data_IF_539526502331
#
_entry.id   IF_539526502331
#
_cell.length_a   1.000
_cell.length_b   1.000
_cell.length_c   1.000
_cell.angle_alpha   90.00
_cell.angle_beta   90.00
_cell.angle_gamma   90.00
#
_symmetry.space_group_name_H-M   'P 1'
#
loop_
_entity.id
_entity.type
_entity.pdbx_description
1 polymer ?
#
# COMPACT_ATOMS: atom_id res chain seq x y z
N UNK A 1 9.44 -18.06 24.48
CA UNK A 1 8.29 -19.09 23.94
C UNK A 1 8.63 -18.54 22.40
N UNK A 2 8.34 -19.31 21.39
CA UNK A 2 8.34 -19.71 19.96
C UNK A 2 7.38 -18.54 19.89
N UNK A 3 7.34 -17.14 19.66
CA UNK A 3 5.88 -15.94 19.17
C UNK A 3 5.54 -16.58 17.54
N UNK A 4 5.24 -18.17 16.77
CA UNK A 4 4.63 -18.27 15.96
C UNK A 4 3.72 -17.53 15.67
N UNK A 5 4.52 -16.66 14.15
CA UNK A 5 2.82 -15.63 13.92
C UNK A 5 2.37 -16.51 13.05
N UNK A 6 1.08 -15.57 13.76
CA UNK A 6 -0.32 -16.90 13.24
C UNK A 6 -0.42 -17.23 12.13
N UNK A 7 -0.50 -18.17 11.86
CA UNK A 7 -0.69 -19.08 10.25
C UNK A 7 -1.54 -17.92 9.39
N UNK A 8 -1.11 -17.19 8.11
CA UNK A 8 -1.54 -16.61 7.23
C UNK A 8 -3.07 -16.99 6.73
N UNK A 9 -3.63 -18.24 7.12
CA UNK A 9 -5.05 -18.75 7.15
C UNK A 9 -5.92 -18.47 7.87
N UNK A 10 -5.39 -17.93 9.47
CA UNK A 10 -6.00 -16.91 10.28
C UNK A 10 -6.80 -15.74 9.90
N UNK A 11 -5.67 -14.86 9.53
CA UNK A 11 -6.30 -13.89 8.67
C UNK A 11 -7.16 -13.26 7.58
N UNK A 12 -6.89 -14.57 6.74
CA UNK A 12 -7.71 -14.79 5.98
C UNK A 12 -9.06 -15.01 6.20
N UNK A 13 -9.47 -16.57 7.18
CA UNK A 13 -10.51 -16.77 7.35
C UNK A 13 -11.57 -15.37 7.91
N UNK A 14 -10.78 -14.80 8.72
CA UNK A 14 -11.41 -13.38 9.21
C UNK A 14 -11.79 -12.34 8.01
N UNK A 15 -11.03 -12.22 7.39
CA UNK A 15 -11.67 -11.61 6.27
C UNK A 15 -12.54 -11.53 5.64
N UNK A 16 -13.12 -13.06 5.76
CA UNK A 16 -13.84 -13.97 4.62
C UNK A 16 -15.45 -13.18 5.84
N UNK A 17 -14.57 -13.75 7.03
CA UNK A 17 -15.88 -12.66 8.24
C UNK A 17 -16.83 -11.59 7.91
N UNK A 18 -15.44 -10.48 7.60
CA UNK A 18 -15.96 -9.32 7.49
C UNK A 18 -16.56 -9.25 6.14
N UNK A 19 -16.59 -9.93 4.71
CA UNK A 19 -17.30 -10.04 4.19
C UNK A 19 -19.24 -9.54 4.44
N UNK A 20 -19.23 -10.22 5.45
CA UNK A 20 -20.66 -10.53 5.81
C UNK A 20 -21.04 -9.04 6.56
N UNK A 21 -20.37 -8.06 6.71
CA UNK A 21 -20.78 -7.26 7.70
C UNK A 21 -21.34 -5.87 6.22
N UNK A 22 -22.43 -4.96 6.51
CA UNK A 22 -23.09 -4.20 5.55
C UNK A 22 -22.64 -2.21 6.18
N UNK A 23 -22.05 -1.72 5.57
CA UNK A 23 -22.34 -0.57 6.31
C UNK A 23 -22.89 0.20 5.05
N UNK A 24 -24.05 1.02 5.48
CA UNK A 24 -25.30 1.68 4.48
C UNK A 24 -25.13 0.75 3.08
N UNK A 25 -25.25 -0.31 3.25
CA UNK A 25 -25.55 -0.98 2.94
C UNK A 25 -24.61 -1.61 1.34
N UNK A 26 -23.52 -1.45 1.33
CA UNK A 26 -22.21 -1.43 0.84
C UNK A 26 -21.62 -2.44 1.69
N UNK A 27 -21.22 -3.60 1.23
CA UNK A 27 -20.02 -4.61 2.16
C UNK A 27 -19.13 -4.19 2.24
N UNK A 28 -18.20 -4.17 3.75
CA UNK A 28 -17.27 -3.67 3.88
C UNK A 28 -16.02 -3.71 3.52
N UNK A 29 -15.93 -5.18 2.78
CA UNK A 29 -14.87 -5.37 1.83
C UNK A 29 -14.93 -4.61 0.48
N UNK A 30 -16.08 -4.73 0.27
CA UNK A 30 -16.42 -3.62 -0.96
C UNK A 30 -15.97 -2.07 -1.64
N UNK A 31 -15.93 -1.94 0.35
CA UNK A 31 -15.51 -0.62 0.18
C UNK A 31 -13.90 -0.64 -0.18
N UNK A 32 -12.74 -1.61 0.19
CA UNK A 32 -11.84 -1.82 -0.34
C UNK A 32 -11.35 -1.92 -1.72
N UNK A 33 -12.82 -3.16 -2.39
CA UNK A 33 -12.58 -2.71 -3.88
C UNK A 33 -13.19 -1.56 -4.86
N UNK A 34 -14.05 -0.60 -4.14
CA UNK A 34 -14.94 0.54 -4.86
C UNK A 34 -13.62 1.29 -4.57
N UNK A 35 -12.92 1.96 -3.55
CA UNK A 35 -11.62 2.76 -3.87
C UNK A 35 -10.65 1.90 -4.91
N UNK A 36 -10.51 0.97 -5.36
CA UNK A 36 -9.95 0.49 -6.09
C UNK A 36 -10.61 0.58 -7.46
N UNK A 37 -11.97 1.19 -7.74
CA UNK A 37 -12.21 1.23 -9.11
C UNK A 37 -13.23 2.38 -9.15
N UNK A 38 -13.05 3.37 -8.04
CA UNK A 38 -13.38 5.22 -8.36
C UNK A 38 -12.82 5.34 -9.52
N UNK A 39 -12.57 5.39 -10.63
CA UNK A 39 -11.77 5.81 -11.92
C UNK A 39 -11.84 5.12 -12.79
N UNK A 40 -12.28 4.01 -13.17
CA UNK A 40 -12.35 2.88 -14.12
C UNK A 40 -11.42 2.74 -15.05
N UNK A 41 -10.24 3.07 -14.88
CA UNK A 41 -9.12 3.37 -15.84
C UNK A 41 -7.54 3.29 -15.76
N UNK A 42 -6.74 2.06 -15.59
CA UNK A 42 -5.41 2.02 -14.72
C UNK A 42 -4.45 1.97 -16.16
N UNK A 43 -3.51 3.07 -16.53
CA UNK A 43 -2.91 3.68 -17.76
C UNK A 43 -1.58 2.85 -17.12
N UNK A 44 -0.40 2.25 -17.54
CA UNK A 44 0.44 1.69 -17.77
C UNK A 44 1.47 2.51 -17.65
N UNK A 45 2.96 2.33 -18.08
CA UNK A 45 3.70 3.08 -18.64
C UNK A 45 3.91 3.74 -19.72
N UNK A 46 3.09 2.69 -20.50
CA UNK A 46 2.81 2.81 -21.86
C UNK A 46 1.60 3.47 -22.57
N UNK A 47 0.54 3.87 -21.95
CA UNK A 47 -1.04 4.07 -21.42
C UNK A 47 -1.71 2.66 -21.79
N UNK A 48 -1.39 2.12 -21.26
CA UNK A 48 -2.85 1.16 -22.02
C UNK A 48 -3.45 0.38 -20.31
N UNK A 49 -4.67 0.20 -20.64
CA UNK A 49 -5.70 -0.10 -19.68
C UNK A 49 -5.92 -1.75 -19.38
N UNK A 50 -5.62 -1.90 -18.27
CA UNK A 50 -5.54 -3.25 -17.03
C UNK A 50 -6.77 -3.73 -17.12
N UNK A 51 -7.01 -4.93 -18.00
CA UNK A 51 -8.69 -5.57 -17.53
C UNK A 51 -8.46 -6.06 -16.04
N UNK A 52 -9.55 -6.21 -15.52
CA UNK A 52 -9.53 -6.29 -14.01
C UNK A 52 -8.94 -7.71 -14.20
N UNK A 53 -7.86 -8.18 -13.12
CA UNK A 53 -7.71 -9.31 -13.06
C UNK A 53 -5.89 -9.93 -12.97
N UNK A 54 -5.26 -8.57 -13.62
CA UNK A 54 -4.05 -9.27 -13.55
C UNK A 54 -3.16 -8.25 -12.94
N UNK A 55 -3.83 -8.11 -11.52
CA UNK A 55 -2.67 -7.25 -10.37
C UNK A 55 -1.43 -7.21 -9.96
N UNK A 56 -0.09 -7.33 -10.46
CA UNK A 56 1.09 -7.54 -9.45
C UNK A 56 0.79 -8.48 -8.15
N UNK A 57 1.06 -9.35 -8.58
CA UNK A 57 0.67 -10.41 -7.74
C UNK A 57 1.01 -9.87 -5.74
N UNK A 58 -0.26 -10.05 -4.69
CA UNK A 58 0.07 -10.39 -3.53
C UNK A 58 0.16 -9.03 -3.03
N UNK A 59 0.44 -8.04 -3.65
CA UNK A 59 1.04 -6.74 -2.85
C UNK A 59 -0.34 -5.72 -3.07
N UNK A 60 -1.41 -6.21 -2.82
CA UNK A 60 -2.95 -5.41 -2.12
C UNK A 60 -3.66 -6.41 -1.45
N UNK A 61 -3.25 -7.99 -1.47
CA UNK A 61 -3.31 -8.75 -0.30
C UNK A 61 -2.95 -8.37 1.13
N UNK A 62 -1.66 -7.77 0.97
CA UNK A 62 -1.11 -6.60 2.46
C UNK A 62 -1.49 -5.80 2.73
N UNK A 63 -2.28 -4.92 1.79
CA UNK A 63 -3.50 -3.63 2.27
C UNK A 63 -4.48 -3.92 3.18
N UNK A 64 -5.27 -5.25 2.75
CA UNK A 64 -6.53 -5.02 3.60
C UNK A 64 -5.62 -6.07 4.86
N UNK A 65 -5.07 -7.15 4.80
CA UNK A 65 -4.22 -7.26 5.66
C UNK A 65 -3.83 -6.59 7.05
N UNK A 66 -3.25 -5.46 6.63
CA UNK A 66 -2.53 -4.38 6.99
C UNK A 66 -3.61 -3.87 7.38
N UNK A 67 -4.68 -3.20 6.98
CA UNK A 67 -5.95 -2.92 8.27
C UNK A 67 -6.63 -3.71 8.67
N UNK A 68 -6.58 -4.89 8.65
CA UNK A 68 -7.37 -5.92 9.73
C UNK A 68 -6.43 -5.69 10.51
N UNK A 69 -4.97 -6.04 10.72
CA UNK A 69 -4.30 -6.16 11.94
C UNK A 69 -4.27 -4.71 12.79
N UNK A 70 -4.07 -3.55 11.79
CA UNK A 70 -4.19 -2.10 12.37
C UNK A 70 -6.12 -1.93 13.41
N UNK A 71 -6.98 -2.54 12.56
CA UNK A 71 -8.13 -2.95 13.54
C UNK A 71 -8.26 -3.76 14.26
N UNK A 72 -7.62 -4.58 14.45
CA UNK A 72 -7.25 -5.25 15.60
C UNK A 72 -6.49 -4.82 16.80
N UNK A 73 -5.41 -4.53 16.35
CA UNK A 73 -4.75 -3.32 17.54
C UNK A 73 -5.81 -2.54 17.97
N UNK A 74 -6.37 -1.76 17.02
CA UNK A 74 -7.12 -0.53 17.78
C UNK A 74 -8.48 -0.89 18.42
N UNK A 75 -8.76 -2.41 18.25
CA UNK A 75 -9.79 -2.74 19.06
C UNK A 75 -9.58 -3.25 20.54
N UNK A 76 -8.00 -3.86 20.34
CA UNK A 76 -6.94 -4.22 21.31
C UNK A 76 -7.08 -2.93 22.41
N UNK A 77 -6.40 -2.31 22.16
CA UNK A 77 -5.86 -0.39 22.87
C UNK A 77 -7.24 0.17 23.23
N UNK A 78 -8.73 0.08 22.22
CA UNK A 78 -9.39 0.57 22.98
C UNK A 78 -10.37 0.34 23.87
N UNK A 79 -10.20 -1.00 23.89
CA UNK A 79 -10.96 -1.87 24.93
C UNK A 79 -9.88 -2.06 26.57
N UNK A 80 -8.94 -1.69 26.18
CA UNK A 80 -7.64 -1.72 27.24
C UNK A 80 -7.59 -0.20 27.91
N UNK A 81 -7.57 0.67 26.80
CA UNK A 81 -7.90 2.24 27.60
C UNK A 81 -9.06 2.81 28.00
N UNK A 82 -10.15 1.71 27.99
CA UNK A 82 -11.89 2.42 28.08
C UNK A 82 -12.42 3.08 27.08
N UNK A 83 -12.06 3.08 25.70
CA UNK A 83 -12.95 3.54 25.33
C UNK A 83 -14.61 3.16 25.21
N UNK A 84 -15.12 3.81 24.98
CA UNK A 84 -17.10 3.65 25.18
C UNK A 84 -17.22 2.41 23.94
N UNK A 85 -18.34 1.64 23.70
CA UNK A 85 -18.62 0.96 22.24
C UNK A 85 -18.66 1.82 21.17
N UNK A 86 -19.68 2.82 21.37
CA UNK A 86 -19.31 3.44 19.90
C UNK A 86 -18.09 4.30 19.52
N UNK A 87 -17.16 4.67 20.39
CA UNK A 87 -16.22 5.08 20.04
C UNK A 87 -15.29 3.94 19.68
N UNK A 88 -14.83 2.79 19.78
CA UNK A 88 -14.36 1.66 19.68
C UNK A 88 -14.82 1.41 18.37
N UNK A 89 -16.25 1.54 17.95
CA UNK A 89 -16.70 1.09 16.33
C UNK A 89 -16.60 2.01 15.21
N UNK A 90 -16.37 3.47 15.96
CA UNK A 90 -15.57 4.49 15.42
C UNK A 90 -14.15 4.48 14.60
N UNK A 91 -13.35 3.82 15.53
CA UNK A 91 -12.49 4.05 15.86
C UNK A 91 -11.89 2.37 14.40
N UNK A 92 -12.36 1.57 15.00
CA UNK A 92 -12.29 0.23 14.31
C UNK A 92 -12.63 0.37 12.77
N UNK A 93 -13.76 0.86 12.48
CA UNK A 93 -13.83 1.35 11.26
C UNK A 93 -12.77 2.34 10.65
N UNK A 94 -12.52 3.48 11.34
CA UNK A 94 -12.25 4.22 10.75
C UNK A 94 -10.13 3.49 10.46
N UNK A 95 -9.90 2.42 11.35
CA UNK A 95 -8.59 1.62 11.23
C UNK A 95 -8.94 0.91 9.78
N UNK A 96 -10.24 -0.04 9.64
CA UNK A 96 -10.24 -0.28 9.02
C UNK A 96 -10.39 0.32 6.96
N UNK A 97 -10.22 1.55 7.31
CA UNK A 97 -10.72 2.64 6.23
C UNK A 97 -9.41 3.27 5.53
N UNK A 98 -8.02 3.22 6.55
CA UNK A 98 -7.39 4.49 6.32
C UNK A 98 -6.25 4.13 5.40
N UNK A 99 -6.07 3.30 4.97
CA UNK A 99 -5.32 2.84 3.99
C UNK A 99 -6.08 2.80 2.68
N UNK A 100 -7.25 2.80 2.43
CA UNK A 100 -7.62 2.57 1.27
C UNK A 100 -8.24 3.40 -0.01
N UNK A 101 -7.26 4.26 0.38
CA UNK A 101 -6.71 5.97 -1.09
C UNK A 101 -5.39 5.43 -1.43
N UNK A 102 -4.40 4.22 -0.83
CA UNK A 102 -3.17 4.53 -1.06
C UNK A 102 -2.79 3.65 -2.30
N UNK A 103 -4.02 3.14 -2.53
CA UNK A 103 -3.81 2.06 -4.23
C UNK A 103 -4.04 3.24 -5.13
N UNK A 104 -4.57 4.14 -5.25
CA UNK A 104 -4.63 4.88 -5.98
C UNK A 104 -3.62 5.77 -6.34
N UNK A 105 -3.05 6.20 -4.94
CA UNK A 105 -1.77 7.05 -4.82
C UNK A 105 -0.95 6.62 -5.27
N UNK A 106 -0.61 5.21 -5.16
CA UNK A 106 0.32 4.08 -5.69
C UNK A 106 0.39 4.35 -7.04
N UNK A 107 -0.75 4.02 -7.73
CA UNK A 107 -1.08 3.99 -9.54
C UNK A 107 -0.50 4.96 -9.69
N UNK A 108 -0.82 6.64 -9.50
CA UNK A 108 -0.59 8.04 -9.78
C UNK A 108 0.78 8.06 -9.59
N UNK A 109 1.49 8.29 -8.34
CA UNK A 109 2.86 7.94 -7.99
C UNK A 109 3.52 7.13 -9.15
N UNK A 110 3.40 6.00 -9.60
CA UNK A 110 3.80 5.20 -10.85
C UNK A 110 3.73 5.96 -12.37
N UNK A 111 2.23 6.10 -12.20
CA UNK A 111 2.26 7.14 -13.78
C UNK A 111 3.32 7.84 -13.93
N UNK A 112 3.21 9.36 -12.85
CA UNK A 112 4.50 10.44 -12.82
C UNK A 112 5.29 9.88 -12.58
N UNK A 113 6.07 9.01 -12.03
CA UNK A 113 7.01 8.66 -11.86
C UNK A 113 7.76 7.63 -13.36
N UNK A 114 6.78 7.02 -13.50
CA UNK A 114 6.87 6.61 -15.00
C UNK A 114 7.18 7.41 -15.98
N UNK A 115 6.21 8.27 -16.10
CA UNK A 115 6.19 9.57 -16.58
C UNK A 115 7.47 10.37 -16.67
N UNK A 116 8.29 10.21 -15.38
CA UNK A 116 9.51 11.18 -15.44
C UNK A 116 10.89 10.54 -15.56
N UNK A 117 10.94 9.34 -15.65
CA UNK A 117 12.03 8.47 -16.20
C UNK A 117 12.32 8.51 -17.57
N UNK A 118 13.17 9.08 -18.00
CA UNK A 118 13.76 8.73 -19.06
C UNK A 118 14.53 7.62 -19.25
N UNK A 119 13.19 7.02 -20.22
CA UNK A 119 14.77 5.42 -20.59
C UNK A 119 15.79 5.85 -20.71
N UNK A 120 16.88 5.24 -19.43
CA UNK A 120 18.26 5.55 -19.97
C UNK A 120 18.52 5.69 -21.14
N UNK A 121 18.75 6.97 -22.19
CA UNK A 121 19.13 6.41 -23.78
C UNK A 121 20.57 5.37 -23.44
N UNK A 122 20.95 4.53 -23.95
CA UNK A 122 21.61 3.50 -23.86
C UNK A 122 22.34 4.07 -24.29
N UNK A 123 23.71 4.04 -23.22
CA UNK A 123 24.64 4.78 -23.28
C UNK A 123 25.55 4.81 -24.95
N UNK A 124 25.20 5.21 -25.83
CA UNK A 124 26.07 5.51 -26.97
C UNK A 124 27.32 5.90 -26.70
N UNK A 125 28.29 5.04 -25.80
CA UNK A 125 29.70 4.90 -26.03
C UNK A 125 29.88 3.62 -27.23
N UNK A 126 29.78 3.98 -27.96
CA UNK A 126 30.56 3.48 -29.19
C UNK A 126 31.14 2.06 -28.63
N UNK A 127 30.52 0.35 -28.28
CA UNK A 127 30.95 -0.83 -28.56
C UNK A 127 30.27 -0.81 -29.88
N UNK A 128 31.60 -1.22 -30.57
CA UNK A 128 31.01 -1.66 -31.60
C UNK A 128 30.83 -3.09 -31.70
N UNK A 129 29.85 -3.48 -32.02
CA UNK A 129 29.05 -4.79 -31.88
C UNK A 129 29.89 -5.28 -32.18
N UNK A 130 30.06 -6.19 -32.02
CA UNK A 130 31.54 -7.73 -32.34
C UNK A 130 30.75 -8.29 -33.75
N UNK A 131 31.32 -8.22 -34.96
CA UNK A 131 30.66 -8.47 -36.57
C UNK A 131 30.49 -9.55 -35.82
N UNK A 132 29.32 -10.78 -36.15
CA UNK A 132 29.74 -12.14 -35.77
C UNK A 132 29.81 -13.01 -36.95
N UNK A 133 30.79 -13.38 -36.24
CA UNK A 133 31.95 -14.19 -37.03
C UNK A 133 31.43 -15.58 -37.81
N UNK A 134 31.86 -15.63 -39.25
CA UNK A 134 31.67 -16.04 -40.53
C UNK A 134 30.99 -17.31 -40.14
N UNK A 135 31.42 -18.25 -39.50
CA UNK A 135 30.88 -19.38 -38.29
C UNK A 135 29.75 -19.04 -37.81
N UNK A 136 29.48 -18.22 -37.18
CA UNK A 136 28.34 -17.63 -36.70
C UNK A 136 26.67 -17.56 -37.38
N UNK A 137 27.58 -16.77 -38.31
CA UNK A 137 26.29 -16.60 -39.82
C UNK A 137 26.02 -17.36 -40.48
N UNK A 138 26.96 -18.94 -40.87
CA UNK A 138 26.74 -20.20 -41.10
C UNK A 138 25.95 -20.49 -40.11
N UNK A 139 26.40 -20.56 -38.83
CA UNK A 139 25.45 -21.08 -37.73
C UNK A 139 24.23 -20.90 -37.63
N UNK A 140 23.94 -20.13 -38.01
CA UNK A 140 22.46 -19.02 -38.19
C UNK A 140 21.36 -19.28 -39.06
N UNK A 141 22.37 -19.27 -40.40
CA UNK A 141 21.40 -19.69 -41.49
C UNK A 141 20.89 -21.19 -41.38
N UNK A 142 22.07 -21.67 -41.06
CA UNK A 142 21.56 -23.19 -41.07
C UNK A 142 20.35 -23.97 -39.86
N UNK A 143 20.30 -22.90 -39.16
CA UNK A 143 19.03 -23.02 -37.97
C UNK A 143 17.76 -22.80 -38.59
N UNK A 144 18.00 -21.54 -39.44
CA UNK A 144 16.95 -21.25 -40.34
C UNK A 144 16.55 -22.25 -41.45
N UNK A 145 17.13 -22.47 -42.11
CA UNK A 145 16.99 -23.85 -42.88
C UNK A 145 16.28 -24.31 -42.43
N UNK A 146 17.02 -25.50 -41.22
CA UNK A 146 16.44 -26.06 -40.65
C UNK A 146 14.99 -25.62 -40.03
N UNK A 147 14.70 -24.66 -39.32
CA UNK A 147 13.50 -24.38 -39.06
C UNK A 147 12.58 -24.48 -40.40
N UNK A 148 12.92 -23.91 -41.30
CA UNK A 148 11.99 -23.56 -42.44
C UNK A 148 11.97 -25.40 -42.83
N UNK A 149 13.10 -26.12 -43.13
CA UNK A 149 12.30 -27.69 -43.38
C UNK A 149 11.32 -28.45 -41.86
N UNK A 150 11.82 -27.98 -40.99
CA UNK A 150 10.35 -28.34 -39.84
C UNK A 150 9.28 -27.86 -40.22
N UNK A 151 8.70 -26.86 -40.69
CA UNK A 151 7.42 -26.20 -40.82
C UNK A 151 6.99 -26.69 -41.97
N UNK A 152 7.90 -27.37 -43.17
CA UNK A 152 7.50 -27.80 -44.49
C UNK A 152 6.46 -29.09 -44.16
N UNK A 153 7.34 -29.89 -43.17
CA UNK A 153 7.19 -30.94 -42.45
C UNK A 153 5.78 -31.52 -41.72
N UNK A 154 5.80 -30.25 -40.94
CA UNK A 154 4.53 -30.43 -40.26
C UNK A 154 3.47 -30.04 -40.78
N UNK A 155 2.75 -29.59 -42.35
CA UNK A 155 1.74 -29.07 -42.98
C UNK A 155 1.16 -28.19 -42.50
N UNK A 156 1.71 -27.50 -41.76
CA UNK A 156 0.88 -25.77 -41.31
C UNK A 156 1.30 -25.12 -42.45
N UNK A 157 0.11 -24.65 -43.14
CA UNK A 157 -0.17 -24.19 -43.82
C UNK A 157 -0.17 -22.39 -42.68
N UNK A 158 0.42 -21.57 -42.83
CA UNK A 158 0.23 -20.35 -41.65
C UNK A 158 0.01 -19.24 -42.46
N UNK A 159 -1.47 -19.10 -42.11
CA UNK A 159 -2.37 -17.85 -42.15
C UNK A 159 -1.62 -16.60 -42.47
N UNK A 160 -1.46 -16.27 -43.66
CA UNK A 160 -0.99 -15.66 -43.78
C UNK A 160 -1.61 -13.95 -43.24
N UNK A 161 -1.43 -13.72 -41.54
CA UNK A 161 -1.91 -12.71 -41.35
C UNK A 161 -0.74 -11.88 -41.30
N UNK A 162 -0.89 -10.19 -41.77
CA UNK A 162 -0.27 -9.13 -41.85
C UNK A 162 0.63 -9.31 -40.49
N UNK A 163 2.02 -9.41 -40.64
CA UNK A 163 2.59 -9.08 -39.67
C UNK A 163 2.57 -7.14 -39.19
N UNK A 164 1.26 -6.57 -38.35
CA UNK A 164 1.67 -5.43 -38.10
C UNK A 164 2.98 -5.00 -37.11
N UNK A 165 3.92 -4.43 -37.93
CA UNK A 165 4.87 -3.96 -36.74
C UNK A 165 4.82 -3.18 -35.89
N UNK A 166 4.47 -3.64 -34.30
CA UNK A 166 3.93 -2.81 -33.27
C UNK A 166 4.99 -1.13 -33.46
N UNK A 167 3.63 -0.23 -34.19
CA UNK A 167 4.05 1.21 -34.06
C UNK A 167 4.25 1.56 -32.58
N UNK A 168 5.89 2.33 -32.83
CA UNK A 168 6.04 2.90 -32.06
C UNK A 168 5.40 3.47 -31.18
N UNK A 169 4.84 3.85 -29.77
CA UNK A 169 4.05 4.29 -29.50
C UNK A 169 3.99 6.09 -29.67
N UNK A 170 3.16 6.52 -30.14
CA UNK A 170 3.13 7.76 -29.84
C UNK A 170 3.45 8.30 -29.10
N UNK A 171 4.67 9.52 -28.86
CA UNK A 171 5.28 10.45 -28.12
C UNK A 171 3.85 11.58 -27.78
N UNK A 172 3.84 11.06 -26.65
CA UNK A 172 2.54 11.55 -25.10
C UNK A 172 3.00 12.63 -24.57
N UNK A 173 2.06 13.87 -24.94
CA UNK A 173 2.52 15.35 -24.62
C UNK A 173 2.16 14.95 -23.07
N UNK A 174 3.47 15.25 -22.31
CA UNK A 174 3.57 14.92 -20.96
C UNK A 174 2.68 16.16 -20.63
N UNK A 175 2.88 16.87 -20.65
CA UNK A 175 2.31 18.29 -19.94
C UNK A 175 0.52 18.18 -19.71
N UNK A 176 0.18 17.57 -21.22
CA UNK A 176 -1.31 17.38 -21.35
C UNK A 176 -1.77 16.37 -20.06
N UNK A 177 -0.78 14.85 -20.67
CA UNK A 177 -0.87 14.27 -19.70
C UNK A 177 -1.32 14.31 -18.09
N UNK A 178 -0.10 14.97 -17.72
CA UNK A 178 0.24 15.58 -16.54
C UNK A 178 -1.02 16.52 -15.94
N UNK A 179 -1.51 17.16 -16.64
CA UNK A 179 -3.03 18.39 -16.40
C UNK A 179 -3.80 16.96 -16.29
N UNK A 180 -4.17 16.20 -17.26
CA UNK A 180 -5.46 15.21 -17.34
C UNK A 180 -5.12 14.09 -15.75
N UNK A 181 -4.01 13.85 -15.22
CA UNK A 181 -3.34 13.56 -13.83
C UNK A 181 -4.33 14.34 -12.77
N UNK A 182 -3.80 15.25 -12.63
CA UNK A 182 -4.17 16.84 -11.51
C UNK A 182 -6.13 16.64 -11.97
N UNK A 183 -6.11 16.83 -12.44
CA UNK A 183 -7.98 16.99 -12.81
C UNK A 183 -8.07 15.22 -12.02
N UNK A 184 -7.67 14.32 -12.48
CA UNK A 184 -8.40 13.06 -12.40
C UNK A 184 -8.25 13.11 -10.17
N UNK A 185 -7.17 13.41 -10.05
CA UNK A 185 -6.99 13.99 -8.58
C UNK A 185 -8.33 14.67 -8.05
N UNK A 186 -7.99 15.80 -8.36
CA UNK A 186 -9.18 17.02 -8.05
C UNK A 186 -10.79 15.76 -7.79
N UNK A 187 -10.97 15.32 -8.84
CA UNK A 187 -12.48 14.58 -8.81
C UNK A 187 -12.61 13.32 -7.86
N UNK A 188 -11.17 12.84 -7.56
CA UNK A 188 -11.15 11.66 -6.80
C UNK A 188 -10.69 12.41 -4.87
N UNK A 189 -10.54 13.47 -4.91
CA UNK A 189 -10.48 14.06 -3.54
C UNK A 189 -12.43 14.48 -3.23
N UNK A 190 -12.62 14.60 -4.27
CA UNK A 190 -14.12 14.91 -4.22
C UNK A 190 -14.61 13.58 -4.23
N UNK A 191 -14.52 12.30 -4.86
CA UNK A 191 -14.98 10.77 -4.39
C UNK A 191 -14.71 10.96 -3.64
N UNK A 192 -13.60 10.73 -2.62
CA UNK A 192 -13.12 10.45 -1.47
C UNK A 192 -14.10 11.27 -0.36
N UNK A 193 -14.40 12.15 -0.43
CA UNK A 193 -15.04 13.51 -0.27
C UNK A 193 -16.47 12.94 0.78
N UNK A 194 -16.80 12.55 -0.69
CA UNK A 194 -18.37 11.67 -1.32
C UNK A 194 -18.55 10.71 -0.33
N UNK A 195 -17.19 9.81 -0.44
CA UNK A 195 -17.66 8.54 0.76
C UNK A 195 -17.17 8.66 1.98
N UNK A 196 -16.39 9.89 2.26
CA UNK A 196 -16.58 10.61 3.78
C UNK A 196 -17.72 11.71 4.18
N UNK A 197 -18.82 11.47 2.74
CA UNK A 197 -20.32 11.60 3.42
C UNK A 197 -21.00 10.83 3.78
N UNK A 198 -20.53 9.72 3.30
CA UNK A 198 -21.33 8.30 3.87
C UNK A 198 -20.99 8.01 5.49
N UNK A 199 -19.83 8.52 5.66
CA UNK A 199 -19.04 8.32 7.37
C UNK A 199 -19.07 9.42 7.93
N UNK A 200 -19.44 9.05 9.20
CA UNK A 200 -19.37 10.45 9.91
C UNK A 200 -18.54 10.99 10.16
N UNK A 201 -18.07 12.56 10.12
CA UNK A 201 -17.04 13.28 10.42
C UNK A 201 -16.10 12.94 11.20
N UNK A 202 -16.61 12.13 12.26
CA UNK A 202 -15.72 11.64 13.85
C UNK A 202 -14.81 10.74 13.04
N UNK A 203 -15.53 9.58 12.12
CA UNK A 203 -14.93 8.42 11.75
C UNK A 203 -13.76 9.00 10.37
N UNK A 204 -14.12 9.92 9.83
CA UNK A 204 -13.31 10.57 8.60
C UNK A 204 -11.88 11.16 9.31
N UNK A 205 -12.32 11.90 10.61
CA UNK A 205 -11.24 12.58 11.13
C UNK A 205 -10.00 11.54 11.75
N UNK A 206 -10.78 10.41 12.45
CA UNK A 206 -9.93 9.47 13.24
C UNK A 206 -9.02 8.92 11.53
N UNK A 207 -9.73 8.66 10.72
CA UNK A 207 -9.10 8.11 9.90
C UNK A 207 -7.46 8.84 9.29
N UNK A 208 -7.63 10.27 8.85
CA UNK A 208 -6.60 10.72 8.76
C UNK A 208 -5.58 11.34 9.65
N UNK A 209 -6.09 10.49 11.00
CA UNK A 209 -4.98 10.92 12.28
C UNK A 209 -3.33 9.70 12.07
N UNK A 210 -3.05 9.17 10.89
CA UNK A 210 -2.08 8.60 10.78
C UNK A 210 -0.90 9.35 10.84
N UNK A 211 -1.13 11.34 10.19
CA UNK A 211 0.58 11.69 10.26
C UNK A 211 -0.17 12.80 11.29
N UNK A 212 0.86 13.05 12.34
CA UNK A 212 0.74 13.92 13.29
C UNK A 212 0.10 15.60 12.79
N UNK A 213 -1.11 15.80 13.29
CA UNK A 213 -1.60 17.50 12.97
C UNK A 213 -0.46 18.39 13.27
N UNK A 214 0.71 18.33 14.19
CA UNK A 214 1.20 19.36 14.88
C UNK A 214 2.47 18.34 15.98
N UNK A 215 3.31 19.21 16.14
CA UNK A 215 4.66 18.63 17.06
C UNK A 215 4.41 17.53 18.12
N UNK A 216 3.30 18.23 18.83
CA UNK A 216 2.86 17.95 19.81
C UNK A 216 1.59 16.50 20.15
N UNK A 217 1.26 15.99 18.81
CA UNK A 217 0.75 14.97 18.15
C UNK A 217 -0.45 15.24 18.04
N UNK A 218 -1.06 14.35 18.50
CA UNK A 218 -3.12 14.53 18.53
C UNK A 218 -3.31 14.97 19.64
N UNK A 219 -2.70 16.11 20.40
CA UNK A 219 -3.27 16.43 21.72
C UNK A 219 -4.22 15.55 22.91
N UNK A 220 -5.16 15.93 23.04
CA UNK A 220 -5.92 14.78 24.05
C UNK A 220 -6.83 13.52 23.36
N UNK A 221 -6.81 14.04 22.38
CA UNK A 221 -7.97 13.12 21.51
C UNK A 221 -7.45 11.49 21.10
N UNK A 222 -7.77 10.72 22.24
CA UNK A 222 -7.12 9.10 23.07
C UNK A 222 -7.49 8.34 21.49
N UNK A 223 -8.88 8.75 20.59
CA UNK A 223 -9.17 7.65 19.22
C UNK A 223 -8.54 8.11 18.39
N UNK A 224 -7.84 9.36 18.34
CA UNK A 224 -6.67 9.89 16.93
C UNK A 224 -5.40 9.49 17.29
N UNK A 225 -5.42 9.36 18.73
CA UNK A 225 -3.59 8.66 19.36
C UNK A 225 -3.40 7.38 19.05
N UNK A 226 -4.46 6.68 19.70
CA UNK A 226 -4.97 4.64 19.02
C UNK A 226 -4.54 4.85 17.87
N UNK A 227 -5.29 5.37 16.66
CA UNK A 227 -5.15 5.49 15.08
C UNK A 227 -3.91 5.46 14.82
N UNK A 228 -3.07 6.78 14.89
CA UNK A 228 -2.06 6.85 15.14
C UNK A 228 -0.41 5.66 15.35
N UNK A 229 -1.02 5.15 16.40
CA UNK A 229 -0.07 4.69 17.29
C UNK A 229 -0.45 2.57 16.39
N UNK A 230 -1.56 2.68 16.31
CA UNK A 230 -1.81 1.27 15.21
C UNK A 230 -1.17 0.93 13.98
N UNK A 231 -1.27 2.20 13.25
CA UNK A 231 -0.45 1.72 12.23
C UNK A 231 1.11 2.38 12.35
N UNK A 232 1.17 2.82 13.09
CA UNK A 232 2.85 2.92 13.73
C UNK A 232 3.49 2.30 14.01
N UNK A 233 2.42 0.95 14.19
CA UNK A 233 3.60 0.27 15.26
C UNK A 233 3.49 -1.32 14.20
N UNK A 234 2.86 -0.91 12.94
CA UNK A 234 2.72 -2.15 11.69
C UNK A 234 3.86 -2.33 11.31
N UNK A 235 4.50 -3.35 10.43
CA UNK A 235 5.16 -3.49 9.30
C UNK A 235 4.48 -4.35 8.57
N UNK A 236 3.83 -3.90 7.50
CA UNK A 236 2.43 -5.48 7.14
C UNK A 236 1.42 -5.31 7.98
N UNK A 237 1.68 -6.97 8.45
CA UNK A 237 0.56 -7.38 9.19
C UNK A 237 1.37 -7.44 10.76
N UNK A 238 3.10 -7.28 11.29
CA UNK A 238 3.39 -7.73 12.03
C UNK A 238 3.68 -6.38 13.02
N UNK A 239 3.11 -6.36 14.15
CA UNK A 239 3.51 -5.60 15.50
C UNK A 239 4.94 -5.50 15.89
N UNK A 240 5.57 -4.27 15.48
CA UNK A 240 6.87 -3.60 16.03
C UNK A 240 7.13 -2.74 17.08
N UNK A 241 8.19 -1.78 17.58
CA UNK A 241 8.54 -1.45 18.16
C UNK A 241 8.61 0.14 17.08
N UNK A 242 8.03 1.11 17.50
CA UNK A 242 7.79 1.99 16.60
C UNK A 242 8.98 3.04 16.14
N UNK A 243 9.97 2.76 17.16
CA UNK A 243 11.04 3.34 16.67
C UNK A 243 12.17 1.60 15.46
N UNK A 244 12.03 0.72 15.77
CA UNK A 244 12.64 -0.20 14.80
C UNK A 244 11.96 -0.09 13.37
N UNK A 245 10.08 0.07 13.19
CA UNK A 245 9.68 0.03 12.18
C UNK A 245 10.19 1.26 11.14
N UNK A 246 10.46 2.65 11.66
CA UNK A 246 10.92 3.54 11.19
C UNK A 246 12.27 3.43 11.06
N UNK A 247 13.12 2.96 11.73
CA UNK A 247 14.72 2.50 11.20
C UNK A 247 14.84 1.89 10.21
N UNK A 248 13.62 0.79 10.03
CA UNK A 248 13.76 -0.33 8.99
C UNK A 248 13.05 0.14 7.74
N UNK A 249 12.32 1.18 7.78
CA UNK A 249 11.51 2.34 6.31
C UNK A 249 12.93 2.69 5.95
N UNK A 250 13.73 3.65 6.79
CA UNK A 250 14.49 4.50 5.97
C UNK A 250 15.54 3.49 5.70
N UNK A 251 16.18 2.41 6.41
CA UNK A 251 17.05 1.64 6.18
C UNK A 251 16.90 0.56 4.60
N UNK A 252 15.93 0.63 4.13
CA UNK A 252 14.91 -0.08 3.72
C UNK A 252 16.03 0.06 2.34
N UNK A 253 16.82 -1.08 1.70
CA UNK A 253 17.83 -1.16 0.29
C UNK A 253 17.12 -0.19 -1.03
N UNK A 254 16.12 -0.48 -0.79
CA UNK A 254 14.97 0.04 -2.25
C UNK A 254 14.32 1.35 -2.01
N UNK A 255 13.64 1.25 -0.92
CA UNK A 255 12.90 2.41 -0.83
C UNK A 255 12.98 3.51 0.49
N UNK A 256 14.49 3.49 0.83
CA UNK A 256 15.10 3.95 1.56
C UNK A 256 15.30 5.76 1.40
N UNK A 257 15.56 5.83 0.34
CA UNK A 257 16.30 6.75 -0.54
C UNK A 257 14.74 7.68 -0.29
N UNK A 258 13.92 7.34 -0.81
CA UNK A 258 12.62 7.41 -0.82
C UNK A 258 12.14 7.95 0.48
N UNK A 259 11.54 7.25 1.72
CA UNK A 259 10.88 7.17 2.42
C UNK A 259 11.65 8.78 2.89
N UNK A 260 13.23 8.77 3.35
CA UNK A 260 13.74 9.79 3.88
C UNK A 260 13.38 11.07 3.05
N UNK A 261 13.80 11.12 2.17
CA UNK A 261 12.53 12.83 1.42
C UNK A 261 11.33 12.65 1.61
N UNK A 262 10.89 12.05 1.72
CA UNK A 262 8.98 12.21 2.12
C UNK A 262 9.10 12.35 3.72
N UNK A 263 10.32 12.07 4.18
CA UNK A 263 10.00 12.29 5.55
C UNK A 263 10.61 13.72 6.12
N UNK A 264 11.61 13.95 5.19
CA UNK A 264 12.36 15.61 5.44
C UNK A 264 11.50 16.52 4.64
N UNK A 265 10.09 16.71 3.53
CA UNK A 265 9.25 17.45 3.20
C UNK A 265 8.09 17.82 4.57
N UNK A 266 8.66 17.25 5.58
CA UNK A 266 7.85 17.74 6.71
C UNK A 266 8.45 18.90 7.18
N UNK A 267 9.78 18.91 7.49
CA UNK A 267 10.60 19.72 8.20
C UNK A 267 10.21 20.90 7.88
N UNK A 268 9.48 21.81 7.70
CA UNK A 268 8.68 22.93 7.55
C UNK A 268 7.89 23.08 8.27
N UNK A 269 6.67 21.74 8.62
CA UNK A 269 6.09 21.63 9.46
C UNK A 269 6.39 21.67 10.79
N UNK A 270 7.15 21.15 10.98
CA UNK A 270 7.84 20.75 12.46
C UNK A 270 9.15 21.28 13.09
N UNK A 271 9.14 22.52 12.48
CA UNK A 271 10.23 23.51 12.95
C UNK A 271 11.49 22.81 12.79
N UNK A 272 11.90 21.94 11.50
CA UNK A 272 13.47 21.34 11.64
C UNK A 272 13.41 20.02 11.47
N UNK A 273 12.27 19.66 12.10
CA UNK A 273 12.28 18.11 12.66
C UNK A 273 11.37 17.30 11.50
N UNK A 274 12.38 15.96 11.13
CA UNK A 274 11.67 15.46 10.13
C UNK A 274 10.51 14.82 10.36
N UNK A 275 9.52 14.04 9.60
CA UNK A 275 8.38 13.31 9.97
C UNK A 275 8.95 11.92 11.31
N UNK A 276 9.65 11.21 11.06
CA UNK A 276 10.04 10.02 11.52
C UNK A 276 10.72 10.63 12.65
N UNK A 277 11.56 11.47 12.78
CA UNK A 277 12.33 12.00 13.96
C UNK A 277 10.58 12.02 15.32
N UNK A 278 9.88 13.09 14.60
CA UNK A 278 8.77 12.56 15.86
C UNK A 278 8.10 11.90 15.77
N UNK A 279 7.63 11.22 14.65
CA UNK A 279 7.02 9.79 14.65
C UNK A 279 7.59 8.89 16.04
N UNK A 280 8.88 8.86 16.15
CA UNK A 280 9.89 8.25 16.97
C UNK A 280 9.34 8.95 18.01
N UNK A 281 9.70 10.16 18.51
CA UNK A 281 9.07 10.53 20.04
C UNK A 281 7.78 10.15 20.37
N UNK A 282 6.77 10.85 18.98
CA UNK A 282 5.79 10.92 19.55
C UNK A 282 5.17 8.67 20.29
N UNK A 283 5.71 7.96 19.76
CA UNK A 283 5.66 7.10 20.03
C UNK A 283 6.34 6.32 21.54
N UNK A 284 7.84 7.12 21.38
CA UNK A 284 7.61 6.90 23.46
C UNK A 284 7.12 7.92 23.84
N UNK A 285 5.93 8.58 23.39
CA UNK A 285 5.29 9.26 24.74
C UNK A 285 3.97 8.42 24.49
N UNK A 286 3.56 8.43 23.31
CA UNK A 286 2.44 7.08 23.71
C UNK A 286 2.39 5.90 24.49
N UNK A 287 3.52 5.57 23.98
CA UNK A 287 3.75 4.27 24.67
C UNK A 287 3.97 4.79 25.94
N UNK A 288 4.58 5.37 26.74
CA UNK A 288 4.47 5.57 28.09
C UNK A 288 2.79 5.84 28.59
N UNK A 289 2.12 6.35 27.62
CA UNK A 289 0.77 7.18 28.34
C UNK A 289 0.01 5.85 28.48
N UNK A 290 -0.35 4.69 27.01
CA UNK A 290 -0.77 3.37 27.35
C UNK A 290 -0.21 3.15 28.10
N UNK A 291 0.86 2.72 28.35
CA UNK A 291 1.68 2.06 29.20
C UNK A 291 1.19 1.63 30.92
N UNK A 292 1.01 3.12 31.40
CA UNK A 292 0.58 4.01 32.36
C UNK A 292 -0.49 3.40 32.81
N UNK A 293 -1.47 3.68 31.83
CA UNK A 293 -3.24 3.69 31.77
C UNK A 293 -3.60 1.76 31.66
N UNK A 294 -2.46 1.11 30.96
CA UNK A 294 -3.11 0.26 30.84
C UNK A 294 -2.86 -0.84 32.56
N UNK A 295 -1.70 -0.34 33.00
CA UNK A 295 -1.18 -0.66 34.51
C UNK A 295 0.24 -2.06 33.67
N UNK A 296 0.83 -1.48 32.33
CA UNK A 296 2.02 -2.44 32.42
C UNK A 296 3.47 -1.38 32.62
N UNK A 297 4.37 -2.18 32.38
CA UNK A 297 5.38 -2.10 32.34
C UNK A 297 5.57 -1.16 30.96
N UNK A 298 6.80 -0.07 29.91
CA UNK A 298 6.97 0.08 28.73
C UNK A 298 7.22 -0.76 27.89
N UNK A 299 8.27 -1.46 28.48
CA UNK A 299 9.14 -2.59 27.62
C UNK A 299 8.42 -3.82 27.58
N UNK A 300 7.14 -4.09 28.55
CA UNK A 300 6.49 -4.98 27.97
C UNK A 300 5.47 -4.83 26.99
N UNK A 301 5.18 -3.94 26.34
CA UNK A 301 4.02 -3.32 25.47
C UNK A 301 3.63 -3.94 24.49
N UNK A 302 5.01 -4.05 23.72
CA UNK A 302 4.57 -4.82 22.64
C UNK A 302 4.58 -6.30 22.40
N UNK A 303 5.04 -6.97 23.05
CA UNK A 303 4.48 -8.00 23.71
C UNK A 303 3.61 -8.54 23.82
N UNK A 304 2.89 -7.95 25.37
CA UNK A 304 1.37 -7.76 25.50
C UNK A 304 0.76 -7.44 24.58
N UNK A 305 0.96 -6.43 23.32
CA UNK A 305 0.09 -6.19 22.58
C UNK A 305 -0.71 -7.25 21.27
N UNK A 306 0.62 -8.01 21.31
CA UNK A 306 0.60 -8.64 20.34
C UNK A 306 0.33 -10.05 20.75
N UNK A 307 0.30 -10.89 21.78
CA UNK A 307 -0.34 -11.49 22.81
C UNK A 307 -1.75 -11.26 22.71
N UNK A 308 -2.11 -10.13 22.68
CA UNK A 308 -3.91 -9.42 22.81
C UNK A 308 -4.28 -9.54 21.62
N UNK A 309 -3.55 -9.53 20.50
CA UNK A 309 -3.91 -9.40 19.18
C UNK A 309 -4.18 -11.03 19.21
N UNK A 310 -2.95 -11.80 19.27
CA UNK A 310 -2.93 -13.47 19.06
C UNK A 310 -4.15 -13.94 20.16
N UNK A 311 -4.53 -13.42 20.68
CA UNK A 311 -5.74 -13.86 21.60
C UNK A 311 -7.08 -13.91 20.50
N UNK A 312 -7.61 -12.67 20.27
CA UNK A 312 -8.38 -12.44 19.17
C UNK A 312 -8.40 -13.51 18.39
N UNK A 313 -7.43 -13.33 17.49
CA UNK A 313 -7.29 -14.51 16.16
C UNK A 313 -7.76 -15.79 16.72
N UNK A 314 -7.25 -16.43 17.92
CA UNK A 314 -7.37 -17.53 17.96
C UNK A 314 -8.75 -18.23 18.54
N UNK A 315 -9.51 -16.66 18.75
CA UNK A 315 -10.88 -16.62 19.39
C UNK A 315 -11.80 -16.26 18.17
N UNK A 316 -11.01 -16.03 16.78
CA UNK A 316 -12.00 -15.88 15.61
C UNK A 316 -12.97 -14.49 16.09
N UNK A 317 -12.83 -14.00 16.99
CA UNK A 317 -13.87 -12.99 17.74
C UNK A 317 -12.88 -11.18 16.66
N UNK A 318 -14.15 -11.18 15.82
CA UNK A 318 -13.89 -10.04 15.24
C UNK A 318 -14.42 -8.81 15.97
N UNK A 319 -13.32 -7.45 15.96
CA UNK A 319 -13.33 -6.04 16.35
C UNK A 319 -14.48 -5.88 16.33
N UNK A 320 -15.17 -5.17 17.44
CA UNK A 320 -16.50 -4.20 17.36
C UNK A 320 -16.70 -3.05 16.27
N UNK A 321 -17.68 -3.59 15.42
CA UNK A 321 -18.09 -2.42 13.89
C UNK A 321 -19.22 -1.71 14.25
#
# INVERSE_FOLDING_TARGET
>A
MNTETPPRNTLQSLLRQLDQFEYHGLKITDLHKLRGTLGGVVYDQTGEIYPDGQEEGGAWENVAEHCLAAMLVTDVLGEALELSGDERKDLNLAAWLHDSGKKTERMWQRTIEGWSQEPEKPDQTTAEEPQPSASEILRQNRLLEEESAAQKIIGLETLNLPSQEPQPPKPVNRLEAKKKALKAQEKMEEAENSIDAGFSPKVSKIMKATIPPLKEGHGNNLAEKIMWFADACLTGTEIKPIRQRFDDLENDPKNGPRNRKFSDSFKDRYEGKNLYDLQRELGNRYLKEFSQRIGIEPEKFYSWLQGKVDERLASEQLPLM
#
